data_IF_145368323897
#
_entry.id   IF_145368323897
#
_cell.length_a   1.000
_cell.length_b   1.000
_cell.length_c   1.000
_cell.angle_alpha   90.00
_cell.angle_beta   90.00
_cell.angle_gamma   90.00
#
_symmetry.space_group_name_H-M   'P 1'
#
loop_
_entity.id
_entity.type
_entity.pdbx_description
1 polymer ?
#
# COMPACT_ATOMS: atom_id res chain seq x y z
N UNK A 1 9.51 -45.22 0.08
CA UNK A 1 8.38 -44.76 -0.73
C UNK A 1 7.91 -43.24 0.40
N UNK A 2 8.31 -43.75 1.65
CA UNK A 2 7.57 -42.50 2.78
C UNK A 2 8.49 -41.34 3.00
N UNK A 3 9.91 -41.90 2.79
CA UNK A 3 10.83 -40.95 2.77
C UNK A 3 10.45 -39.76 1.75
N UNK A 4 10.93 -40.42 0.82
CA UNK A 4 10.26 -39.23 -0.89
C UNK A 4 9.23 -38.54 -0.36
N UNK A 5 8.21 -38.90 -0.09
CA UNK A 5 6.97 -38.08 0.26
C UNK A 5 7.27 -36.58 1.26
N UNK A 6 8.01 -37.20 2.46
CA UNK A 6 8.62 -36.36 3.16
C UNK A 6 9.16 -35.77 2.76
N UNK A 7 10.28 -35.44 2.06
CA UNK A 7 11.44 -34.58 1.41
C UNK A 7 10.75 -33.33 0.87
N UNK A 8 9.50 -34.13 -0.09
CA UNK A 8 8.83 -33.18 -0.91
C UNK A 8 8.00 -32.34 -0.24
N UNK A 9 7.22 -32.93 0.88
CA UNK A 9 6.53 -31.95 1.71
C UNK A 9 7.68 -30.80 2.43
N UNK A 10 8.43 -31.24 2.94
CA UNK A 10 9.31 -29.99 3.56
C UNK A 10 10.13 -29.02 2.70
N UNK A 11 10.34 -29.75 1.39
CA UNK A 11 10.75 -28.30 0.48
C UNK A 11 9.43 -27.69 -0.07
N UNK A 12 7.96 -28.18 -0.16
CA UNK A 12 7.06 -27.53 -0.32
C UNK A 12 6.87 -26.32 0.92
N UNK A 13 6.69 -26.70 1.87
CA UNK A 13 6.65 -25.70 3.17
C UNK A 13 7.64 -24.67 3.26
N UNK A 14 9.41 -24.95 2.77
CA UNK A 14 10.31 -24.30 2.62
C UNK A 14 10.27 -23.16 1.50
N UNK A 15 9.49 -23.69 0.32
CA UNK A 15 9.32 -23.09 -0.79
C UNK A 15 8.41 -21.62 -0.39
N UNK A 16 7.45 -22.38 0.33
CA UNK A 16 6.04 -21.25 0.75
C UNK A 16 6.32 -20.26 1.82
N UNK A 17 7.71 -20.62 2.51
CA UNK A 17 8.24 -19.45 3.80
C UNK A 17 9.04 -18.63 2.84
N UNK A 18 9.87 -19.33 1.85
CA UNK A 18 10.23 -18.21 1.01
C UNK A 18 10.00 -17.35 0.65
N UNK A 19 8.64 -17.15 0.16
CA UNK A 19 8.01 -16.57 -1.22
C UNK A 19 7.60 -15.39 -0.46
N UNK A 20 6.72 -15.84 0.73
CA UNK A 20 6.44 -14.93 1.70
C UNK A 20 7.47 -14.01 2.49
N UNK A 21 8.64 -14.34 2.27
CA UNK A 21 9.45 -13.73 2.87
C UNK A 21 9.83 -12.59 2.05
N UNK A 22 10.02 -12.66 0.89
CA UNK A 22 10.21 -11.96 -0.25
C UNK A 22 8.99 -11.10 -0.82
N UNK A 23 8.00 -11.55 -0.45
CA UNK A 23 7.03 -10.41 -0.70
C UNK A 23 7.04 -9.21 0.81
N UNK A 24 7.36 -9.86 1.66
CA UNK A 24 7.56 -9.04 2.86
C UNK A 24 8.63 -7.91 2.78
N UNK A 25 9.80 -8.34 2.12
CA UNK A 25 10.90 -7.77 1.92
C UNK A 25 10.39 -6.68 0.93
N UNK A 26 10.23 -7.05 -0.50
CA UNK A 26 9.94 -6.10 -1.45
C UNK A 26 8.73 -4.88 -0.77
N UNK A 27 7.98 -5.43 -0.12
CA UNK A 27 6.87 -4.20 0.83
C UNK A 27 7.62 -3.45 1.45
N UNK A 28 8.74 -4.15 2.72
CA UNK A 28 9.43 -2.32 3.23
C UNK A 28 10.61 -2.24 2.33
N UNK A 29 10.64 -2.48 1.19
CA UNK A 29 11.56 -1.63 -0.28
C UNK A 29 10.10 -0.30 -0.48
N UNK A 30 9.47 -0.92 -0.62
CA UNK A 30 8.42 0.17 -1.04
C UNK A 30 8.04 1.52 -0.50
N UNK A 31 7.84 0.85 1.27
CA UNK A 31 7.23 1.84 2.28
C UNK A 31 8.73 2.39 3.02
N UNK A 32 9.46 2.67 1.68
CA UNK A 32 10.48 3.51 2.56
C UNK A 32 10.65 5.37 2.21
N UNK A 33 9.15 5.66 1.70
CA UNK A 33 8.59 7.16 1.62
C UNK A 33 8.24 7.93 2.73
N UNK A 34 9.09 8.45 3.67
CA UNK A 34 8.60 8.93 5.10
C UNK A 34 8.02 9.98 4.82
N UNK A 35 6.95 10.18 5.33
CA UNK A 35 5.75 11.53 4.93
C UNK A 35 6.54 12.90 5.51
N UNK A 36 7.72 13.47 4.48
CA UNK A 36 8.16 14.67 5.62
C UNK A 36 7.48 15.52 4.35
N UNK A 37 6.98 16.52 5.50
CA UNK A 37 6.14 17.83 4.90
C UNK A 37 7.42 19.05 5.47
N UNK A 38 8.02 19.34 4.11
CA UNK A 38 8.97 20.64 4.44
C UNK A 38 8.55 21.59 3.60
N UNK A 39 9.87 22.76 3.87
CA UNK A 39 9.35 24.02 2.94
C UNK A 39 9.19 23.74 1.37
N UNK A 40 7.99 23.98 0.98
CA UNK A 40 8.54 23.88 -0.77
C UNK A 40 7.43 22.29 -0.89
N UNK A 41 6.83 21.15 -0.20
CA UNK A 41 5.77 20.57 -0.41
C UNK A 41 4.76 20.74 -0.75
N UNK A 42 4.63 20.32 -1.90
CA UNK A 42 3.07 20.44 -3.05
C UNK A 42 2.32 19.99 -2.32
N UNK A 43 0.60 20.46 -3.03
CA UNK A 43 -0.46 19.56 -2.33
C UNK A 43 -0.42 17.91 -3.32
N UNK A 44 -0.05 18.13 -4.38
CA UNK A 44 0.01 17.34 -5.20
C UNK A 44 1.12 15.86 -4.20
N UNK A 45 2.12 16.40 -3.72
CA UNK A 45 2.87 15.72 -3.67
C UNK A 45 2.27 14.35 -2.54
N UNK A 46 1.45 15.20 -2.25
CA UNK A 46 0.20 14.45 -0.72
C UNK A 46 -0.62 13.54 -1.34
N UNK A 47 -1.40 13.91 -2.62
CA UNK A 47 -1.81 12.94 -3.79
C UNK A 47 -1.38 11.34 -3.83
N UNK A 48 0.12 12.08 -4.51
CA UNK A 48 1.20 10.92 -4.69
C UNK A 48 1.63 10.14 -3.59
N UNK A 49 1.72 10.68 -2.87
CA UNK A 49 1.93 9.98 -1.18
C UNK A 49 0.60 8.90 -1.11
N UNK A 50 -0.28 9.11 -1.07
CA UNK A 50 -0.86 8.15 -1.06
C UNK A 50 -1.47 7.07 -2.22
N UNK A 51 -1.68 7.78 -3.76
CA UNK A 51 -1.45 6.64 -4.91
C UNK A 51 -0.42 5.77 -4.74
N UNK A 52 1.00 6.11 -4.03
CA UNK A 52 2.32 5.35 -3.76
C UNK A 52 1.04 4.34 -2.72
N UNK A 53 0.78 4.61 -1.61
CA UNK A 53 0.08 3.58 -0.61
C UNK A 53 -0.84 2.76 -1.35
N UNK A 54 -1.76 3.20 -2.19
CA UNK A 54 -2.22 2.60 -3.08
C UNK A 54 -1.77 1.54 -3.76
N UNK A 55 -0.96 1.77 -4.41
CA UNK A 55 -0.23 0.67 -5.35
C UNK A 55 0.50 -0.24 -4.29
N UNK A 56 1.30 0.23 -3.36
CA UNK A 56 1.90 -1.17 -2.99
C UNK A 56 0.97 -1.85 -2.19
N UNK A 57 -0.33 -1.89 -2.00
CA UNK A 57 -1.32 -2.68 -1.12
C UNK A 57 -1.67 -3.51 -2.01
N UNK A 58 -1.36 -2.84 -3.65
CA UNK A 58 -2.27 -3.72 -4.71
C UNK A 58 -0.89 -4.37 -4.62
N UNK A 59 0.03 -4.31 -4.88
CA UNK A 59 1.03 -4.90 -5.57
C UNK A 59 1.52 -6.02 -4.36
N UNK A 60 1.32 -5.79 -3.02
CA UNK A 60 1.49 -7.00 -2.08
C UNK A 60 0.43 -7.77 -2.27
N UNK A 61 -0.83 -7.55 -1.97
CA UNK A 61 -1.90 -8.59 -2.48
C UNK A 61 -1.69 -9.68 -3.64
N UNK A 62 -1.69 -8.68 -4.73
CA UNK A 62 -0.91 -9.69 -6.27
C UNK A 62 0.18 -10.57 -5.93
N UNK A 63 1.04 -10.20 -5.15
CA UNK A 63 2.00 -10.95 -4.63
C UNK A 63 1.99 -12.37 -3.59
N UNK A 64 1.06 -11.62 -2.78
CA UNK A 64 0.95 -13.26 -1.78
C UNK A 64 -0.65 -13.96 -2.54
N UNK A 65 -1.02 -13.57 -3.20
CA UNK A 65 -2.26 -14.43 -4.08
C UNK A 65 -0.96 -15.53 -5.18
N UNK A 66 -0.37 -14.71 -5.48
CA UNK A 66 0.62 -15.76 -6.67
C UNK A 66 1.40 -17.02 -5.76
N UNK A 67 1.93 -16.04 -4.64
CA UNK A 67 2.85 -17.02 -3.64
C UNK A 67 1.42 -18.28 -3.49
N UNK A 68 0.53 -17.96 -3.04
CA UNK A 68 -0.24 -18.81 -2.71
C UNK A 68 -0.78 -20.28 -3.75
N UNK A 69 -1.06 -19.53 -4.38
CA UNK A 69 -1.67 -20.09 -6.17
C UNK A 69 -0.07 -21.37 -6.78
N UNK A 70 1.57 -20.80 -6.50
CA UNK A 70 2.46 -21.03 -6.92
C UNK A 70 2.32 -22.01 -5.77
N UNK A 71 2.71 -21.87 -4.51
CA UNK A 71 3.39 -23.00 -3.54
C UNK A 71 2.65 -23.30 -2.27
N UNK A 72 1.68 -22.84 -2.32
CA UNK A 72 0.49 -22.81 -1.27
C UNK A 72 -0.81 -23.76 -1.63
N UNK A 73 -0.88 -24.90 -1.90
CA UNK A 73 -1.78 -26.03 -1.54
C UNK A 73 -2.29 -26.79 -0.65
N UNK A 74 -2.66 -25.17 0.54
CA UNK A 74 -2.54 -25.42 1.95
C UNK A 74 -3.87 -25.01 2.05
N UNK A 75 -5.38 -24.94 2.52
CA UNK A 75 -6.57 -24.34 2.37
C UNK A 75 -6.33 -23.09 3.44
N UNK A 76 -5.86 -23.54 4.85
CA UNK A 76 -5.44 -22.71 5.75
C UNK A 76 -4.64 -21.57 5.73
N UNK A 77 -3.62 -21.44 4.76
CA UNK A 77 -3.30 -20.39 4.48
C UNK A 77 -3.36 -19.54 3.43
N UNK A 78 -4.18 -20.15 2.78
CA UNK A 78 -5.14 -19.32 1.06
C UNK A 78 -6.09 -18.52 2.20
N UNK A 79 -7.14 -19.17 3.46
CA UNK A 79 -7.87 -18.45 3.95
C UNK A 79 -7.30 -17.82 4.53
N UNK A 80 -5.96 -17.55 5.45
CA UNK A 80 -5.66 -16.32 5.89
C UNK A 80 -5.18 -15.42 5.06
N UNK A 81 -4.57 -15.33 4.26
CA UNK A 81 -3.97 -14.76 3.11
C UNK A 81 -5.38 -13.77 2.60
N UNK A 82 -6.23 -15.18 1.71
CA UNK A 82 -7.80 -14.18 1.73
C UNK A 82 -8.33 -12.67 2.35
N UNK A 83 -8.24 -13.41 3.84
CA UNK A 83 -9.16 -12.94 4.97
C UNK A 83 -7.92 -11.47 5.29
N UNK A 84 -6.36 -11.17 4.85
CA UNK A 84 -5.39 -10.61 5.45
C UNK A 84 -5.80 -9.37 3.93
N UNK A 85 -5.46 -10.05 2.61
CA UNK A 85 -6.09 -9.27 1.46
C UNK A 85 -7.42 -8.38 1.76
N UNK A 86 -8.59 -9.02 2.18
CA UNK A 86 -9.77 -8.52 2.41
C UNK A 86 -9.90 -7.73 3.24
N UNK A 87 -9.74 -8.03 4.51
CA UNK A 87 -10.07 -7.24 5.75
C UNK A 87 -8.66 -6.06 6.31
N UNK A 88 -7.41 -6.23 5.40
CA UNK A 88 -6.43 -5.20 5.95
C UNK A 88 -5.95 -4.44 4.58
N UNK A 89 -5.11 -5.28 3.98
CA UNK A 89 -4.76 -4.43 2.27
C UNK A 89 -6.06 -3.48 1.64
N UNK A 90 -6.82 -4.22 0.90
CA UNK A 90 -7.93 -4.05 0.20
C UNK A 90 -8.53 -2.68 1.05
N UNK A 91 -8.78 -2.40 2.37
CA UNK A 91 -9.42 -1.37 3.34
C UNK A 91 -7.93 -0.31 2.82
N UNK A 92 -7.26 -0.48 3.18
CA UNK A 92 -5.46 0.51 3.11
C UNK A 92 -5.66 0.86 1.80
N UNK A 93 -5.62 0.24 0.65
CA UNK A 93 -5.71 0.88 -0.61
C UNK A 93 -6.84 1.95 -1.23
N UNK A 94 -8.29 1.55 -0.25
CA UNK A 94 -9.27 2.17 -0.64
C UNK A 94 -9.43 3.12 -0.02
N UNK A 95 -8.77 3.23 1.13
CA UNK A 95 -8.37 4.50 2.26
C UNK A 95 -7.87 5.35 1.37
N UNK A 96 -6.58 4.81 0.91
CA UNK A 96 -5.26 6.02 0.31
C UNK A 96 -5.91 6.12 -0.80
N UNK A 97 -7.22 5.57 -1.81
CA UNK A 97 -7.20 5.98 -2.95
C UNK A 97 -8.17 7.24 -2.89
N UNK A 98 -9.00 7.00 -1.59
CA UNK A 98 -9.91 8.49 -1.21
C UNK A 98 -8.84 9.66 -0.50
N UNK A 99 -8.29 9.49 0.41
CA UNK A 99 -7.20 10.11 0.16
C UNK A 99 -6.63 10.82 -1.02
N UNK A 100 -6.05 10.57 -1.41
CA UNK A 100 -5.05 10.59 -2.94
C UNK A 100 -6.36 12.07 -3.94
N UNK A 101 -7.63 11.39 -3.47
CA UNK A 101 -8.44 12.56 -4.23
C UNK A 101 -9.16 13.51 -3.45
N UNK A 102 -8.43 13.53 -2.04
CA UNK A 102 -8.48 14.69 -1.06
C UNK A 102 -7.94 15.99 -1.74
N UNK A 103 -6.34 15.25 -1.97
CA UNK A 103 -5.30 16.06 -2.29
C UNK A 103 -5.25 16.54 -3.10
N UNK A 104 -6.35 17.27 -3.38
CA UNK A 104 -5.95 18.06 -5.13
C UNK A 104 -5.66 19.27 -4.93
N UNK A 105 -4.48 19.70 -5.73
CA UNK A 105 -3.93 20.97 -6.13
C UNK A 105 -3.22 21.12 -7.29
N UNK A 106 -2.76 22.08 -7.88
CA UNK A 106 -1.64 22.15 -8.75
C UNK A 106 -0.54 21.71 -8.80
N UNK A 107 0.49 21.52 -9.79
CA UNK A 107 1.85 21.13 -9.30
C UNK A 107 3.02 21.63 -9.10
N UNK A 108 2.08 23.09 -8.94
CA UNK A 108 2.74 24.15 -8.33
C UNK A 108 1.87 24.68 -7.10
N UNK A 109 1.15 24.21 -6.23
CA UNK A 109 0.48 24.73 -5.18
C UNK A 109 0.74 23.87 -4.29
N UNK A 110 2.01 24.93 -3.36
CA UNK A 110 2.68 24.37 -1.93
C UNK A 110 1.20 24.77 -0.70
N UNK A 111 1.87 23.49 0.00
CA UNK A 111 1.25 23.48 1.41
C UNK A 111 2.09 24.66 2.15
N UNK A 112 0.50 25.45 2.62
CA UNK A 112 0.63 26.44 3.87
C UNK A 112 1.45 27.87 2.36
N UNK A 113 0.50 28.13 1.52
CA UNK A 113 0.61 28.90 0.63
C UNK A 113 0.54 30.10 0.67
N UNK A 114 -0.03 31.02 1.86
CA UNK A 114 -0.66 32.15 2.34
C UNK A 114 0.32 32.74 1.82
N UNK A 115 -0.39 33.86 1.30
CA UNK A 115 0.95 35.56 0.59
C UNK A 115 0.16 36.56 1.42
N UNK A 116 1.42 37.45 2.35
CA UNK A 116 1.20 38.74 2.73
C UNK A 116 0.80 39.58 1.44
N UNK A 117 -0.26 40.17 2.28
CA UNK A 117 -1.24 41.54 1.40
C UNK A 117 -1.90 40.71 0.22
N UNK A 118 -2.13 39.71 -0.01
CA UNK A 118 -3.13 39.01 -0.85
C UNK A 118 -4.40 38.82 -0.18
N UNK A 119 -5.43 38.62 -1.14
CA UNK A 119 -6.44 38.04 -0.38
C UNK A 119 -6.71 36.96 0.39
N UNK A 120 -7.34 36.55 1.11
CA UNK A 120 -7.72 35.17 1.50
C UNK A 120 -8.25 34.43 0.89
N UNK A 121 -8.39 33.19 0.47
CA UNK A 121 -9.13 32.45 -0.44
C UNK A 121 -9.42 30.80 0.72
N UNK A 122 -10.43 30.97 0.83
CA UNK A 122 -11.12 29.77 1.18
C UNK A 122 -10.68 28.56 1.09
N UNK A 123 -10.53 27.56 1.86
CA UNK A 123 -9.82 26.25 1.61
C UNK A 123 -11.26 25.24 0.93
N UNK A 124 -10.71 24.66 0.11
CA UNK A 124 -11.95 24.03 -0.71
C UNK A 124 -13.26 22.54 0.29
N UNK A 125 -13.84 23.07 0.56
CA UNK A 125 -14.54 21.96 2.03
C UNK A 125 -14.81 20.40 1.72
N UNK A 126 -14.84 20.09 0.38
CA UNK A 126 -14.97 18.78 -0.63
C UNK A 126 -13.08 18.13 -0.06
N UNK A 127 -12.41 18.74 -0.54
CA UNK A 127 -11.15 18.46 -0.51
C UNK A 127 -10.39 18.11 0.79
N UNK A 128 -11.17 19.23 1.79
CA UNK A 128 -11.01 18.82 3.58
C UNK A 128 -12.00 17.54 3.84
N UNK A 129 -13.36 17.29 3.67
CA UNK A 129 -13.59 16.97 3.94
C UNK A 129 -13.71 14.45 3.45
N UNK A 130 -13.03 15.01 2.18
CA UNK A 130 -12.63 13.63 1.92
C UNK A 130 -11.06 13.30 2.62
N UNK A 131 -10.35 14.32 3.21
CA UNK A 131 -9.21 14.02 4.27
C UNK A 131 -9.24 13.67 5.09
N UNK A 132 -10.01 13.86 5.80
CA UNK A 132 -11.02 13.35 7.46
C UNK A 132 -12.17 12.71 7.51
#
# INVERSE_FOLDING_TARGET
MIAIQSNKFLTSIANLGKGFLDVFVTFGDIVIGAFGIKAGTKKSDIGKYFTDIESTMTTVKEKLQDEVAKNGNYVKVKTVVDKFVADVLDKIAEGAKIAASGATGTSSELIGSATKNSGATAPKADSINTLV
#
